data_IF_287493043043
#
_entry.id   IF_287493043043
#
_cell.length_a   1.000
_cell.length_b   1.000
_cell.length_c   1.000
_cell.angle_alpha   90.00
_cell.angle_beta   90.00
_cell.angle_gamma   90.00
#
_symmetry.space_group_name_H-M   'P 1'
#
loop_
_entity.id
_entity.type
_entity.pdbx_description
1 polymer ?
#
# COMPACT_ATOMS: atom_id res chain seq x y z
N UNK A 1 -8.33 -25.89 4.91
CA UNK A 1 -7.31 -25.96 5.74
C UNK A 1 -6.86 -24.47 5.82
N UNK A 2 -7.17 -23.07 6.94
CA UNK A 2 -6.77 -21.90 6.43
C UNK A 2 -6.18 -21.40 7.95
N UNK A 3 -4.68 -20.73 7.24
CA UNK A 3 -4.44 -19.96 7.94
C UNK A 3 -4.50 -18.41 7.60
N UNK A 4 -4.77 -17.37 8.79
CA UNK A 4 -5.31 -15.92 8.38
C UNK A 4 -3.67 -15.47 8.76
N UNK A 5 -3.33 -14.52 8.03
CA UNK A 5 -2.37 -13.56 8.07
C UNK A 5 -2.33 -12.41 7.77
N UNK A 6 -2.16 -11.14 8.22
CA UNK A 6 -2.71 -10.26 8.33
C UNK A 6 -1.58 -8.99 9.14
N UNK A 7 -1.56 -7.87 8.19
CA UNK A 7 -0.88 -6.62 8.41
C UNK A 7 -1.72 -5.75 8.66
N UNK A 8 -1.14 -4.83 9.52
CA UNK A 8 -1.36 -3.65 10.27
C UNK A 8 -3.37 -3.37 10.45
N UNK A 9 -3.90 -2.94 9.55
CA UNK A 9 -5.40 -2.96 9.16
C UNK A 9 -5.39 -4.28 8.45
N UNK A 10 -5.16 -4.95 7.77
CA UNK A 10 -5.71 -6.39 7.77
C UNK A 10 -5.53 -7.14 9.05
N UNK A 11 -3.91 -6.82 9.72
CA UNK A 11 -4.22 -7.72 10.72
C UNK A 11 -4.99 -7.79 11.89
N UNK A 12 -5.87 -6.45 12.52
CA UNK A 12 -7.24 -6.13 12.92
C UNK A 12 -8.54 -6.78 11.67
N UNK A 13 -8.23 -6.96 10.67
CA UNK A 13 -9.16 -7.87 10.00
C UNK A 13 -9.20 -9.37 10.09
N UNK A 14 -8.01 -9.45 10.11
CA UNK A 14 -7.73 -10.90 10.23
C UNK A 14 -8.37 -11.96 11.95
N UNK A 15 -7.84 -11.01 12.83
CA UNK A 15 -8.39 -11.44 13.80
C UNK A 15 -10.04 -10.87 14.27
N UNK A 16 -11.07 -10.02 13.96
CA UNK A 16 -11.93 -9.67 13.51
C UNK A 16 -12.93 -11.02 12.89
N UNK A 17 -12.64 -11.01 11.58
CA UNK A 17 -12.70 -12.29 11.24
C UNK A 17 -12.64 -13.88 12.15
N UNK A 18 -11.73 -14.13 12.51
CA UNK A 18 -11.23 -15.24 13.46
C UNK A 18 -12.10 -15.65 14.60
N UNK A 19 -12.48 -13.94 15.11
CA UNK A 19 -13.23 -14.12 16.49
C UNK A 19 -14.33 -14.03 16.40
N UNK A 20 -14.91 -13.61 14.78
CA UNK A 20 -16.41 -13.97 14.31
C UNK A 20 -16.51 -15.35 13.47
N UNK A 21 -15.83 -16.43 13.66
CA UNK A 21 -15.50 -17.61 13.09
C UNK A 21 -16.11 -17.68 11.68
N UNK A 22 -15.87 -16.78 10.78
CA UNK A 22 -15.92 -16.68 9.68
C UNK A 22 -15.28 -16.76 8.83
N UNK A 23 -14.48 -17.82 8.68
CA UNK A 23 -13.83 -19.04 8.11
C UNK A 23 -13.51 -20.48 9.29
N UNK A 24 -14.72 -21.12 8.48
CA UNK A 24 -15.08 -22.60 9.49
C UNK A 24 -13.33 -23.49 9.81
N UNK A 25 -12.47 -23.37 8.74
CA UNK A 25 -11.92 -24.32 8.68
C UNK A 25 -10.26 -23.43 9.02
N UNK A 26 -10.03 -22.32 10.17
CA UNK A 26 -9.47 -22.00 10.37
C UNK A 26 -8.39 -22.33 11.05
N UNK A 27 -7.09 -22.74 11.22
CA UNK A 27 -6.05 -23.66 11.54
C UNK A 27 -5.22 -22.26 12.75
N UNK A 28 -5.11 -21.38 12.27
CA UNK A 28 -3.83 -20.47 12.62
C UNK A 28 -3.71 -18.69 12.55
N UNK A 29 -3.91 -18.15 13.02
CA UNK A 29 -4.00 -16.80 13.19
C UNK A 29 -2.54 -16.26 13.09
N UNK A 30 -1.39 -15.30 12.33
CA UNK A 30 -0.62 -14.17 12.12
C UNK A 30 -1.05 -12.82 12.36
N UNK A 31 -1.14 -11.67 13.31
CA UNK A 31 -0.65 -10.80 12.88
C UNK A 31 0.60 -9.98 12.60
N UNK A 32 1.04 -9.22 11.46
CA UNK A 32 1.76 -8.32 11.65
C UNK A 32 1.86 -7.21 11.47
N UNK A 33 2.88 -6.64 12.60
CA UNK A 33 3.30 -4.87 12.72
C UNK A 33 2.06 -4.24 13.18
N UNK A 34 1.16 -5.04 14.21
CA UNK A 34 0.15 -3.95 14.72
C UNK A 34 -0.35 -4.81 16.28
N UNK A 35 -0.54 -3.66 16.97
CA UNK A 35 -0.56 -4.01 18.57
C UNK A 35 -1.38 -2.63 18.89
N UNK A 36 -2.60 -3.01 19.71
CA UNK A 36 -3.45 -1.89 20.00
C UNK A 36 -3.42 -0.65 20.63
N UNK A 37 -2.55 -0.77 21.83
CA UNK A 37 -1.92 0.28 22.21
C UNK A 37 -1.30 1.65 21.66
N UNK A 38 0.10 0.98 21.01
CA UNK A 38 0.66 1.92 19.67
C UNK A 38 0.04 2.57 18.32
N UNK A 39 -1.24 1.18 17.96
CA UNK A 39 -1.86 1.76 17.05
C UNK A 39 -2.48 2.94 17.19
N UNK A 40 -3.46 2.55 18.54
CA UNK A 40 -4.42 3.75 19.10
C UNK A 40 -3.63 5.32 19.47
N UNK A 41 -2.47 5.30 19.96
CA UNK A 41 -1.14 6.29 19.66
C UNK A 41 -0.86 6.99 18.48
N UNK A 42 -0.67 6.11 17.55
CA UNK A 42 -0.26 6.16 16.02
C UNK A 42 -1.42 6.98 15.42
N UNK A 43 -2.44 7.03 15.61
CA UNK A 43 -3.99 7.50 14.93
C UNK A 43 -3.76 8.77 14.25
N UNK A 44 -3.11 9.60 15.34
CA UNK A 44 -2.96 10.83 14.84
C UNK A 44 -1.74 11.41 14.04
N UNK A 45 -0.60 10.83 14.58
CA UNK A 45 0.81 10.45 13.16
C UNK A 45 0.30 9.87 12.29
N UNK A 46 -0.65 9.60 12.02
CA UNK A 46 -0.76 8.75 10.68
C UNK A 46 -1.59 9.65 9.59
N UNK A 47 -2.20 10.71 9.90
CA UNK A 47 -3.00 11.70 9.59
C UNK A 47 -2.00 12.43 9.54
N UNK A 48 -0.90 13.13 9.67
CA UNK A 48 0.12 13.81 9.46
C UNK A 48 1.01 13.11 8.56
N UNK A 49 1.25 11.70 8.80
CA UNK A 49 1.93 11.23 7.42
C UNK A 49 0.99 11.24 5.99
N UNK A 50 0.21 10.49 6.04
CA UNK A 50 -0.90 10.70 4.63
C UNK A 50 -1.08 11.87 4.29
N UNK A 51 -1.14 13.16 5.27
CA UNK A 51 -1.08 14.48 4.18
C UNK A 51 0.57 14.60 3.68
N UNK A 52 1.38 14.71 3.90
CA UNK A 52 2.75 14.80 3.93
C UNK A 52 2.63 13.84 2.32
N UNK A 53 2.09 12.78 1.70
CA UNK A 53 2.47 12.21 0.66
C UNK A 53 2.22 12.94 -0.40
N UNK A 54 3.03 13.14 -2.02
CA UNK A 54 2.59 13.50 -3.03
C UNK A 54 1.28 13.10 -3.30
N UNK A 55 0.49 14.11 -3.84
CA UNK A 55 -1.03 13.52 -4.81
C UNK A 55 -0.90 13.21 -5.65
N UNK A 56 0.03 13.24 -6.20
CA UNK A 56 -0.13 12.55 -7.86
C UNK A 56 1.85 12.15 -8.39
N UNK A 57 2.04 11.30 -8.52
CA UNK A 57 3.07 11.14 -9.45
C UNK A 57 2.80 11.23 -10.96
N UNK A 58 4.16 11.06 -11.64
CA UNK A 58 4.12 11.51 -13.36
C UNK A 58 4.11 10.34 -14.23
N UNK A 59 5.05 9.16 -13.41
CA UNK A 59 4.55 7.97 -13.64
C UNK A 59 4.62 7.02 -13.05
N UNK A 60 4.36 5.44 -13.31
CA UNK A 60 4.29 4.55 -12.00
C UNK A 60 5.58 4.70 -11.77
N UNK A 61 6.74 4.51 -12.60
CA UNK A 61 8.28 4.63 -12.09
C UNK A 61 8.91 5.56 -10.77
N UNK A 62 8.21 6.54 -11.15
CA UNK A 62 8.59 7.85 -10.03
C UNK A 62 7.59 7.47 -9.02
N UNK A 63 6.68 6.61 -8.74
CA UNK A 63 5.83 6.47 -7.83
C UNK A 63 6.82 5.23 -6.98
N UNK A 64 6.72 3.95 -7.48
CA UNK A 64 8.11 3.43 -7.23
C UNK A 64 9.25 4.09 -6.59
N UNK A 65 10.25 5.42 -7.06
CA UNK A 65 11.34 5.65 -6.55
C UNK A 65 10.71 6.45 -5.25
N UNK A 66 9.67 7.19 -5.38
CA UNK A 66 9.26 8.06 -4.01
C UNK A 66 9.22 6.64 -2.83
N UNK A 67 8.52 5.34 -3.27
CA UNK A 67 8.30 4.73 -1.76
C UNK A 67 9.50 4.05 -1.45
N UNK A 68 10.57 3.75 -1.93
CA UNK A 68 11.55 3.46 -1.57
C UNK A 68 11.98 5.10 -0.98
N UNK A 69 12.64 5.77 -1.68
CA UNK A 69 13.23 6.79 -0.94
C UNK A 69 12.89 7.71 0.60
N UNK A 70 11.03 7.55 0.35
CA UNK A 70 10.41 8.27 1.33
C UNK A 70 10.86 7.37 2.62
N UNK A 71 11.30 5.99 2.75
CA UNK A 71 11.31 4.38 3.42
C UNK A 71 9.89 3.82 3.87
N UNK A 72 9.15 4.53 3.03
CA UNK A 72 7.94 3.50 2.96
C UNK A 72 8.30 1.71 2.68
N UNK A 73 8.74 1.75 1.62
CA UNK A 73 8.56 0.61 1.50
C UNK A 73 10.95 0.20 1.06
N UNK A 74 11.20 -0.58 1.82
CA UNK A 74 12.75 -0.45 1.89
C UNK A 74 13.27 -1.69 0.68
N UNK A 75 12.39 -2.34 0.12
CA UNK A 75 12.90 -3.26 -0.33
C UNK A 75 12.46 -3.01 -1.80
N UNK A 76 13.39 -2.70 -2.90
CA UNK A 76 13.16 -2.09 -4.20
C UNK A 76 12.26 -3.33 -4.95
N UNK A 77 12.95 -4.31 -4.99
CA UNK A 77 12.09 -5.73 -5.51
C UNK A 77 10.59 -5.69 -5.14
N UNK A 78 10.40 -5.73 -4.09
CA UNK A 78 9.11 -5.68 -3.65
C UNK A 78 8.43 -4.56 -4.04
N UNK A 79 8.93 -3.25 -4.01
CA UNK A 79 8.18 -1.78 -4.58
C UNK A 79 7.56 -2.12 -5.95
N UNK A 80 8.64 -2.22 -6.50
CA UNK A 80 8.85 -2.68 -8.27
C UNK A 80 7.05 -3.08 -8.53
N UNK A 81 6.87 -4.23 -7.64
CA UNK A 81 5.54 -5.15 -7.73
C UNK A 81 4.61 -4.61 -7.26
N UNK A 82 5.14 -4.10 -5.84
CA UNK A 82 3.83 -3.63 -5.17
C UNK A 82 3.03 -2.02 -5.07
N UNK A 83 3.82 -1.80 -5.30
CA UNK A 83 3.17 0.10 -5.76
C UNK A 83 2.07 0.43 -6.55
N UNK A 84 2.28 -0.98 -7.75
CA UNK A 84 1.41 -0.95 -9.02
C UNK A 84 -0.09 -0.88 -8.30
N UNK A 85 -0.40 -1.76 -7.30
CA UNK A 85 -1.96 -1.92 -6.26
C UNK A 85 -1.84 -0.79 -5.39
N UNK A 86 -0.89 0.35 -5.65
CA UNK A 86 -1.15 1.54 -4.35
C UNK A 86 -1.68 2.43 -4.64
N UNK A 87 -1.15 2.74 -6.80
CA UNK A 87 -1.71 3.67 -7.02
C UNK A 87 -2.69 3.36 -8.29
N UNK A 88 -3.45 4.93 -9.05
CA UNK A 88 -4.02 4.06 -10.10
C UNK A 88 -3.80 5.51 -11.05
N UNK A 89 -4.10 5.04 -12.69
CA UNK A 89 -3.99 6.27 -13.22
C UNK A 89 -4.93 7.62 -12.69
N UNK A 90 -4.95 8.71 -12.71
CA UNK A 90 -5.98 10.03 -12.70
C UNK A 90 -6.36 9.70 -13.82
N UNK A 91 -7.92 9.62 -13.37
CA UNK A 91 -9.41 9.68 -14.58
C UNK A 91 -9.21 11.07 -15.05
N UNK A 92 -9.33 11.05 -16.42
CA UNK A 92 -8.91 12.49 -17.01
C UNK A 92 -10.46 12.65 -17.31
N UNK A 93 -10.26 13.72 -16.68
CA UNK A 93 -12.11 14.55 -16.84
C UNK A 93 -12.45 13.95 -18.36
N UNK A 94 -13.24 13.50 -18.73
CA UNK A 94 -14.32 12.66 -19.60
C UNK A 94 -15.25 14.34 -19.23
N UNK A 95 -15.09 15.63 -19.72
CA UNK A 95 -15.66 16.52 -20.08
C UNK A 95 -17.63 16.01 -20.33
N UNK A 96 -18.78 16.50 -19.62
CA UNK A 96 -19.96 15.74 -20.17
C UNK A 96 -20.00 16.33 -21.62
N UNK A 97 -20.19 15.14 -22.80
CA UNK A 97 -20.35 15.05 -23.74
C UNK A 97 -21.71 16.06 -23.99
N UNK A 98 -21.36 17.38 -24.42
CA UNK A 98 -22.39 18.14 -24.96
C UNK A 98 -22.55 17.91 -26.51
N UNK A 99 -23.73 17.76 -27.00
CA UNK A 99 -23.94 16.89 -28.43
C UNK A 99 -23.01 17.78 -29.44
N UNK A 100 -22.43 17.14 -30.43
CA UNK A 100 -21.62 17.87 -31.34
C UNK A 100 -22.61 18.49 -32.70
N UNK A 101 -22.57 19.92 -32.33
CA UNK A 101 -23.11 21.00 -33.49
C UNK A 101 -22.32 21.29 -33.77
N UNK A 102 -22.71 21.05 -35.37
CA UNK A 102 -21.61 21.63 -36.55
C UNK A 102 -22.20 23.16 -36.47
N UNK A 103 -20.93 24.14 -36.11
CA UNK A 103 -21.37 25.66 -36.91
C UNK A 103 -20.11 25.44 -38.20
N UNK A 104 -21.34 25.78 -38.98
CA UNK A 104 -21.06 26.24 -40.56
C UNK A 104 -20.75 27.62 -40.27
N UNK A 105 -20.19 28.51 -41.18
CA UNK A 105 -19.79 29.73 -40.67
C UNK A 105 -20.52 31.20 -41.06
N UNK A 106 -20.49 32.00 -40.45
CA UNK A 106 -21.04 33.19 -40.81
C UNK A 106 -19.53 34.02 -40.43
N UNK A 107 -19.29 34.82 -41.65
CA UNK A 107 -18.58 35.75 -41.94
C UNK A 107 -18.64 36.97 -41.48
N UNK A 108 -17.67 37.67 -40.46
CA UNK A 108 -17.77 39.20 -40.23
C UNK A 108 -16.33 39.80 -40.92
N UNK A 109 -17.09 40.45 -41.64
CA UNK A 109 -15.84 41.42 -42.41
C UNK A 109 -15.24 41.82 -41.75
N UNK A 110 -13.87 42.58 -41.46
CA UNK A 110 -12.78 43.39 -41.25
C UNK A 110 -12.03 44.11 -42.15
N UNK A 111 -12.36 45.35 -42.57
CA UNK A 111 -11.95 46.26 -43.18
C UNK A 111 -10.77 46.85 -42.83
N UNK A 112 -9.93 46.93 -44.33
CA UNK A 112 -8.53 47.01 -44.56
C UNK A 112 -8.25 48.71 -44.01
N UNK A 113 -6.68 48.84 -43.08
CA UNK A 113 -6.13 50.03 -43.50
C UNK A 113 -5.03 49.50 -44.36
N UNK A 114 -4.56 49.82 -45.27
CA UNK A 114 -3.03 49.88 -46.40
C UNK A 114 -2.19 50.60 -45.57
N UNK A 115 -1.31 50.44 -45.20
CA UNK A 115 0.54 50.70 -45.57
C UNK A 115 1.29 50.19 -46.33
N UNK A 116 1.56 50.65 -47.74
CA UNK A 116 2.63 50.13 -48.74
C UNK A 116 4.15 50.57 -48.27
N UNK A 117 5.30 48.80 -48.34
CA UNK A 117 6.34 48.88 -48.22
C UNK A 117 6.96 47.61 -48.87
N UNK A 118 7.64 47.98 -50.58
CA UNK A 118 8.47 47.07 -50.85
C UNK A 118 9.90 46.57 -50.57
N UNK A 119 9.60 45.59 -50.65
CA UNK A 119 10.49 44.72 -51.39
C UNK A 119 10.77 43.13 -51.02
N UNK A 120 11.23 42.55 -51.97
CA UNK A 120 11.94 40.88 -51.83
C UNK A 120 11.84 39.84 -52.09
N UNK A 121 11.69 39.50 -53.39
CA UNK A 121 12.13 37.61 -53.40
C UNK A 121 11.64 36.68 -53.19
N UNK A 122 11.14 35.47 -53.51
CA UNK A 122 11.29 34.24 -52.58
C UNK A 122 12.15 33.10 -52.50
N UNK A 123 12.17 31.93 -51.62
CA UNK A 123 12.45 30.88 -51.42
C UNK A 123 11.61 30.11 -50.89
N UNK A 124 11.39 29.02 -51.23
CA UNK A 124 11.19 27.47 -50.48
C UNK A 124 11.55 27.14 -49.30
N UNK A 125 11.29 27.13 -48.03
CA UNK A 125 11.41 26.31 -47.07
C UNK A 125 10.43 25.50 -46.51
N UNK A 126 10.42 24.01 -46.90
CA UNK A 126 9.69 22.75 -46.61
C UNK A 126 9.85 22.95 -45.35
N UNK A 127 9.02 23.60 -44.22
CA UNK A 127 8.74 23.16 -42.70
C UNK A 127 8.46 21.68 -42.54
N UNK A 128 9.26 20.87 -42.13
CA UNK A 128 9.10 19.50 -41.83
C UNK A 128 7.98 19.60 -40.51
N UNK A 129 6.56 19.21 -40.65
CA UNK A 129 6.07 18.74 -39.73
C UNK A 129 6.54 17.18 -38.43
N UNK A 130 7.20 18.03 -37.56
CA UNK A 130 7.71 17.22 -36.49
C UNK A 130 6.50 17.12 -35.47
N UNK A 131 5.51 16.15 -36.23
CA UNK A 131 4.49 15.72 -35.49
C UNK A 131 5.01 14.88 -34.02
N UNK A 132 5.60 15.98 -33.13
CA UNK A 132 5.77 15.62 -31.46
C UNK A 132 4.78 14.77 -31.21
N UNK A 133 4.26 13.86 -30.87
CA UNK A 133 3.30 13.78 -30.35
C UNK A 133 3.59 13.22 -28.83
N UNK A 134 3.06 14.58 -28.20
CA UNK A 134 3.58 14.96 -26.61
C UNK A 134 2.62 13.79 -26.44
N UNK A 135 3.17 12.43 -25.75
CA UNK A 135 2.84 11.40 -25.02
C UNK A 135 2.61 12.10 -23.45
N UNK A 136 0.83 12.83 -23.37
CA UNK A 136 0.50 13.04 -22.08
C UNK A 136 1.17 12.13 -20.97
N UNK A 137 1.97 12.24 -20.48
CA UNK A 137 1.99 11.54 -19.28
C UNK A 137 0.85 11.06 -18.58
N UNK A 138 0.43 10.02 -18.42
CA UNK A 138 -0.89 9.79 -17.21
C UNK A 138 -0.08 10.07 -15.81
N UNK A 139 -0.58 10.51 -15.47
CA UNK A 139 -0.43 11.22 -13.90
C UNK A 139 -1.64 10.03 -12.86
N UNK A 140 -0.20 9.41 -12.17
CA UNK A 140 -1.16 8.75 -11.27
C UNK A 140 -1.40 9.09 -10.07
N UNK A 141 -2.49 8.51 -9.01
CA UNK A 141 -3.24 9.14 -8.25
C UNK A 141 -2.81 8.01 -7.25
N UNK A 142 -3.32 8.05 -5.91
CA UNK A 142 -3.59 6.93 -4.90
C UNK A 142 -4.54 6.18 -5.08
N UNK A 143 -4.47 4.80 -4.97
CA UNK A 143 -5.74 4.00 -5.37
C UNK A 143 -7.08 4.38 -4.16
N UNK A 144 -6.50 4.59 -3.28
CA UNK A 144 -7.43 5.05 -1.87
C UNK A 144 -7.06 6.61 -1.10
N UNK A 145 -8.31 7.14 -1.17
CA UNK A 145 -7.68 8.34 0.00
C UNK A 145 -7.75 7.50 1.21
N UNK A 146 -7.08 7.07 1.84
CA UNK A 146 -7.15 6.38 3.62
C UNK A 146 -7.08 7.37 4.45
N UNK A 147 -7.33 8.61 4.29
CA UNK A 147 -7.60 9.75 5.49
C UNK A 147 -8.90 9.35 5.52
N UNK A 148 -10.08 9.27 4.39
CA UNK A 148 -11.68 9.23 4.83
C UNK A 148 -11.94 7.84 5.40
N UNK A 149 -10.79 7.25 5.74
CA UNK A 149 -11.56 5.95 6.38
C UNK A 149 -11.23 6.05 7.61
N UNK A 150 -10.59 7.09 8.44
CA UNK A 150 -10.31 7.41 10.04
C UNK A 150 -11.52 7.26 10.74
N UNK A 151 -12.79 7.41 10.94
CA UNK A 151 -13.83 6.99 10.88
C UNK A 151 -14.26 5.68 11.72
N UNK A 152 -13.61 4.92 11.15
CA UNK A 152 -13.70 3.63 11.12
C UNK A 152 -11.95 2.93 11.97
N UNK A 153 -11.11 3.76 12.16
CA UNK A 153 -9.93 3.44 12.52
C UNK A 153 -10.13 2.85 13.80
N UNK A 154 -10.65 3.33 14.68
CA UNK A 154 -11.42 2.96 16.14
C UNK A 154 -11.81 1.47 16.36
N UNK A 155 -12.56 1.35 15.49
CA UNK A 155 -13.63 0.10 15.58
C UNK A 155 -12.18 -0.94 14.78
N UNK A 156 -11.21 -0.73 14.55
CA UNK A 156 -10.20 -2.00 13.73
C UNK A 156 -9.64 -2.04 14.66
N UNK A 157 -8.92 -1.37 15.87
CA UNK A 157 -8.29 -1.42 17.04
C UNK A 157 -8.79 -1.69 18.15
N UNK A 158 -9.38 -0.88 18.77
CA UNK A 158 -9.99 -1.00 19.89
C UNK A 158 -10.42 -2.26 20.32
N UNK A 159 -10.18 -3.02 21.46
CA UNK A 159 -10.45 -4.50 22.16
C UNK A 159 -9.32 -5.29 21.61
N UNK A 160 -8.32 -4.66 19.80
CA UNK A 160 -8.05 -6.05 19.47
C UNK A 160 -6.84 -6.87 20.02
N UNK A 161 -6.64 -6.02 21.01
CA UNK A 161 -5.18 -7.01 21.59
C UNK A 161 -6.03 -8.23 22.85
N UNK A 162 -7.16 -7.77 22.76
CA UNK A 162 -7.81 -9.22 24.20
C UNK A 162 -8.38 -9.97 22.91
N UNK A 163 -9.07 -9.59 21.92
CA UNK A 163 -9.90 -9.92 21.02
C UNK A 163 -8.44 -11.35 20.07
N UNK A 164 -7.47 -11.02 19.99
CA UNK A 164 -6.70 -11.53 19.24
C UNK A 164 -5.94 -12.93 20.20
N UNK A 165 -6.16 -12.77 21.75
CA UNK A 165 -5.78 -13.48 22.35
C UNK A 165 -6.57 -14.47 22.60
N UNK A 166 -7.76 -14.29 22.40
CA UNK A 166 -9.54 -15.26 22.64
C UNK A 166 -9.63 -15.80 21.63
N UNK A 167 -8.70 -15.49 21.15
CA UNK A 167 -9.25 -16.39 19.42
C UNK A 167 -8.56 -17.92 19.42
N UNK A 168 -9.67 -18.95 19.43
CA UNK A 168 -9.01 -20.19 20.01
C UNK A 168 -8.32 -21.02 18.90
N UNK A 169 -7.23 -20.82 18.33
CA UNK A 169 -6.04 -21.23 17.08
C UNK A 169 -4.83 -20.82 17.87
N UNK A 170 -3.58 -21.39 17.46
CA UNK A 170 -2.38 -21.30 17.20
C UNK A 170 -2.31 -19.60 16.93
N UNK A 171 -1.42 -18.90 17.50
CA UNK A 171 -1.33 -17.65 17.12
C UNK A 171 0.08 -17.21 17.19
N UNK A 172 0.50 -16.37 15.78
CA UNK A 172 1.54 -15.73 15.69
C UNK A 172 1.92 -14.33 15.72
N UNK A 173 2.51 -13.29 16.15
CA UNK A 173 3.02 -11.99 16.12
C UNK A 173 4.21 -11.82 15.68
N UNK A 174 4.18 -11.35 14.26
CA UNK A 174 5.44 -10.54 14.12
C UNK A 174 5.54 -8.83 14.27
N UNK A 175 6.46 -8.61 14.88
CA UNK A 175 7.07 -7.08 15.01
C UNK A 175 8.08 -6.72 14.25
N UNK A 176 8.08 -5.47 13.72
CA UNK A 176 9.57 -4.70 13.53
C UNK A 176 10.35 -4.63 14.71
N UNK A 177 9.95 -4.01 16.11
CA UNK A 177 10.52 -4.03 17.38
C UNK A 177 10.01 -4.36 18.87
N UNK A 178 10.18 -4.76 19.48
CA UNK A 178 9.82 -5.10 20.98
C UNK A 178 9.33 -4.46 21.62
N UNK A 179 9.52 -2.90 21.47
CA UNK A 179 9.18 -1.93 22.10
C UNK A 179 7.61 -1.49 21.94
N UNK A 180 6.58 -2.32 21.12
CA UNK A 180 5.18 -2.33 20.33
C UNK A 180 4.88 -3.28 21.00
N UNK A 181 4.50 -4.13 22.36
CA UNK A 181 3.81 -5.06 22.73
C UNK A 181 2.79 -3.87 23.83
N UNK A 182 1.71 -3.93 23.87
CA UNK A 182 1.13 -3.38 25.20
C UNK A 182 0.68 -3.99 26.08
N UNK A 183 0.15 -3.91 27.42
CA UNK A 183 0.16 -4.41 28.61
C UNK A 183 -0.56 -5.99 28.69
N UNK A 184 -1.72 -5.97 27.58
CA UNK A 184 -2.49 -7.33 27.46
C UNK A 184 -1.77 -8.35 26.64
N UNK A 185 -1.03 -7.75 25.02
CA UNK A 185 0.21 -8.67 24.93
C UNK A 185 1.21 -9.21 25.60
N UNK A 186 1.33 -8.10 26.61
CA UNK A 186 2.77 -8.49 26.87
C UNK A 186 2.20 -9.27 28.42
N UNK A 187 1.28 -9.86 28.80
CA UNK A 187 0.54 -10.36 29.51
C UNK A 187 0.47 -11.61 28.69
N UNK A 188 0.08 -11.47 27.91
CA UNK A 188 -0.40 -13.02 26.91
C UNK A 188 0.79 -13.67 26.82
N UNK A 189 1.77 -12.84 26.38
CA UNK A 189 3.04 -13.74 25.82
C UNK A 189 3.68 -14.38 26.75
N UNK A 190 3.77 -13.55 28.27
CA UNK A 190 4.30 -14.09 29.53
C UNK A 190 3.62 -15.67 29.88
N UNK A 191 2.17 -15.70 29.85
CA UNK A 191 1.16 -16.86 29.11
C UNK A 191 1.13 -17.97 28.53
N UNK A 192 2.05 -17.20 27.56
CA UNK A 192 2.72 -18.47 26.40
C UNK A 192 1.47 -18.61 25.47
N UNK A 193 0.70 -17.63 25.23
CA UNK A 193 -0.54 -17.65 24.77
C UNK A 193 -0.95 -17.84 22.98
N UNK A 194 0.80 -17.21 22.79
CA UNK A 194 0.86 -17.07 21.17
C UNK A 194 2.79 -17.42 21.08
N UNK A 195 3.18 -17.57 19.91
CA UNK A 195 4.53 -17.13 19.38
C UNK A 195 4.61 -15.50 19.18
N UNK A 196 5.77 -15.17 19.71
CA UNK A 196 6.34 -13.67 19.15
C UNK A 196 7.38 -14.19 18.02
N UNK A 197 7.81 -13.29 16.78
CA UNK A 197 9.22 -13.01 16.54
C UNK A 197 9.52 -11.50 16.32
N UNK A 198 10.43 -11.20 16.70
CA UNK A 198 11.03 -9.67 16.50
C UNK A 198 11.92 -9.91 15.16
N UNK A 199 11.76 -9.45 13.68
CA UNK A 199 12.13 -8.90 12.69
C UNK A 199 12.62 -7.48 12.84
N UNK A 200 14.00 -7.04 13.61
CA UNK A 200 14.77 -5.73 13.57
C UNK A 200 14.88 -5.43 11.81
N UNK A 201 15.17 -4.14 11.52
CA UNK A 201 16.01 -3.62 10.81
C UNK A 201 14.64 -3.19 9.90
N UNK A 202 13.10 -3.65 9.49
CA UNK A 202 12.25 -3.03 9.13
C UNK A 202 11.64 -1.90 9.29
N UNK A 203 10.89 -1.78 8.18
CA UNK A 203 10.11 -0.45 8.16
C UNK A 203 8.61 -0.68 8.08
N UNK A 204 7.72 -0.17 8.14
CA UNK A 204 6.06 -0.54 8.65
C UNK A 204 5.66 -1.73 8.01
N UNK A 205 5.92 -1.97 6.32
CA UNK A 205 5.53 -2.89 6.01
C UNK A 205 6.85 -4.56 5.90
N UNK A 206 7.11 -5.19 7.49
CA UNK A 206 8.14 -5.88 7.45
C UNK A 206 7.77 -6.96 6.48
N UNK A 207 6.66 -7.47 5.80
CA UNK A 207 6.60 -8.65 4.70
C UNK A 207 6.97 -7.89 3.51
N UNK A 208 7.32 -6.62 3.23
CA UNK A 208 7.67 -6.30 2.34
C UNK A 208 9.44 -5.93 1.95
N UNK A 209 9.85 -5.74 3.19
CA UNK A 209 11.10 -5.16 3.71
C UNK A 209 12.18 -6.54 4.10
N UNK A 210 11.73 -7.38 4.52
CA UNK A 210 12.28 -9.08 5.27
C UNK A 210 11.52 -10.28 4.41
N UNK A 211 10.77 -10.11 3.16
CA UNK A 211 9.98 -11.34 3.20
C UNK A 211 10.67 -12.91 3.31
N UNK A 212 12.03 -12.99 3.01
CA UNK A 212 12.58 -14.29 3.15
C UNK A 212 12.33 -14.63 4.75
N UNK A 213 12.79 -13.70 5.71
CA UNK A 213 12.49 -13.83 7.15
C UNK A 213 11.07 -13.84 7.46
N UNK A 214 9.92 -13.14 7.18
CA UNK A 214 8.56 -13.68 7.26
C UNK A 214 8.00 -14.25 6.74
N UNK A 215 8.75 -15.28 5.73
CA UNK A 215 8.49 -16.59 5.41
C UNK A 215 8.67 -17.60 6.13
N UNK A 216 10.28 -17.38 6.62
CA UNK A 216 10.55 -18.26 7.78
C UNK A 216 10.31 -18.18 9.13
N UNK A 217 9.48 -17.45 9.11
CA UNK A 217 9.49 -17.08 10.95
C UNK A 217 8.03 -18.34 10.64
N UNK A 218 6.74 -17.86 9.30
CA UNK A 218 5.80 -18.49 8.81
C UNK A 218 5.44 -19.98 8.98
N UNK A 219 6.83 -20.32 7.94
CA UNK A 219 6.87 -22.14 7.56
C UNK A 219 7.51 -22.46 9.19
N UNK A 220 7.99 -21.93 9.94
CA UNK A 220 8.68 -22.63 11.40
C UNK A 220 7.99 -22.95 12.10
N UNK A 221 6.46 -22.03 12.10
CA UNK A 221 5.19 -21.92 12.59
C UNK A 221 4.74 -23.57 12.15
N UNK A 222 4.23 -22.87 10.99
CA UNK A 222 3.56 -24.03 10.21
C UNK A 222 4.23 -25.80 10.67
N UNK A 223 5.12 -25.86 10.58
CA UNK A 223 6.19 -26.87 11.01
C UNK A 223 5.57 -27.48 11.93
N UNK A 224 6.03 -26.19 13.26
CA UNK A 224 6.12 -26.53 14.76
C UNK A 224 4.54 -27.20 15.05
N UNK A 225 3.12 -26.42 14.44
CA UNK A 225 2.22 -26.96 14.89
C UNK A 225 1.75 -27.70 13.41
N UNK A 226 2.60 -28.52 13.05
CA UNK A 226 1.97 -29.83 12.04
C UNK A 226 1.21 -29.38 11.06
N UNK A 227 1.09 -28.16 10.36
CA UNK A 227 -0.07 -27.90 9.99
C UNK A 227 0.42 -27.47 8.18
N UNK A 228 1.88 -28.14 7.68
CA UNK A 228 2.65 -28.10 6.43
C UNK A 228 3.85 -29.25 6.66
N UNK A 229 4.25 -29.86 5.42
CA UNK A 229 5.63 -30.81 5.70
C UNK A 229 6.44 -29.66 5.17
N UNK A 230 7.96 -29.60 5.63
CA UNK A 230 9.11 -29.34 4.88
C UNK A 230 9.58 -29.49 3.19
N UNK A 231 9.58 -28.78 2.57
CA UNK A 231 10.03 -29.06 1.59
C UNK A 231 11.75 -28.85 1.22
N UNK A 232 12.20 -29.20 0.60
CA UNK A 232 14.09 -28.59 -0.22
C UNK A 232 14.72 -29.12 0.84
N UNK A 233 15.18 -29.35 1.89
CA UNK A 233 15.80 -29.42 3.58
C UNK A 233 16.27 -28.61 4.33
N UNK A 234 15.04 -27.77 4.47
CA UNK A 234 14.69 -26.74 5.35
C UNK A 234 14.24 -26.96 6.93
N UNK A 235 16.08 -26.36 7.28
CA UNK A 235 15.68 -26.55 8.72
C UNK A 235 15.24 -25.45 9.52
N UNK A 236 14.69 -26.10 10.13
CA UNK A 236 13.31 -25.21 11.56
C UNK A 236 14.34 -25.21 13.13
N UNK A 237 14.68 -23.40 12.31
CA UNK A 237 15.39 -23.03 13.53
C UNK A 237 14.41 -22.96 15.02
N UNK A 238 14.17 -23.98 15.53
CA UNK A 238 13.73 -23.46 16.71
C UNK A 238 14.53 -22.26 17.88
N UNK A 239 13.60 -21.11 18.11
CA UNK A 239 14.28 -20.38 19.28
C UNK A 239 14.31 -21.40 20.37
N UNK A 240 15.61 -21.64 20.58
CA UNK A 240 15.84 -22.49 21.68
C UNK A 240 15.25 -21.60 23.63
N UNK A 241 14.45 -22.14 24.09
CA UNK A 241 13.83 -21.90 25.15
C UNK A 241 14.87 -21.26 26.12
#
# INVERSE_FOLDING_TARGET
PIMLIGHSMGGAIAVHTAASNLVPSLLGLCMIDVVEGTAMDALNSMQNFLRSRPKTFKSLENAIEWSVKSGQIRNLESARVSMIGQVKECEEATSPGGPKAIVEGIIEEEEEEEEEGENGESLNKKKKDDDVETKKEAAYTWRIELAKTERYWDGWFRGLSNLFLNCPVPKLLLLAGVDRLDKDLTIGQMQGKFQIQVLPQCGHAVHEDAPEKVAEAVATFLIRHRFTEPIGGFQCVFPAC
#
